data_IF_472889664077
#
_entry.id   IF_472889664077
#
_cell.length_a   1.000
_cell.length_b   1.000
_cell.length_c   1.000
_cell.angle_alpha   90.00
_cell.angle_beta   90.00
_cell.angle_gamma   90.00
#
_symmetry.space_group_name_H-M   'P 1'
#
loop_
_entity.id
_entity.type
_entity.pdbx_description
1 polymer ?
#
# COMPACT_ATOMS: atom_id res chain seq x y z
N UNK A 1 -20.07 -23.04 5.40
CA UNK A 1 -19.01 -22.88 6.00
C UNK A 1 -19.53 -23.00 7.36
N UNK A 2 -19.08 -24.09 8.13
CA UNK A 2 -19.36 -24.27 9.64
C UNK A 2 -18.24 -24.02 9.98
N UNK A 3 -18.48 -23.48 11.49
CA UNK A 3 -17.00 -23.23 12.43
C UNK A 3 -15.69 -22.57 12.12
N UNK A 4 -16.08 -21.38 11.42
CA UNK A 4 -15.16 -20.30 11.20
C UNK A 4 -15.55 -19.20 12.38
N UNK A 5 -14.14 -19.09 13.25
CA UNK A 5 -14.46 -18.15 14.27
C UNK A 5 -13.57 -16.94 14.09
N UNK A 6 -12.62 -17.14 13.13
CA UNK A 6 -11.69 -15.84 12.34
C UNK A 6 -11.28 -15.86 11.20
N UNK A 7 -11.53 -14.40 11.17
CA UNK A 7 -10.92 -13.76 9.55
C UNK A 7 -9.59 -13.17 9.67
N UNK A 8 -8.92 -13.69 8.69
CA UNK A 8 -7.61 -12.87 9.09
C UNK A 8 -7.43 -12.21 7.44
N UNK A 9 -6.80 -10.78 7.59
CA UNK A 9 -7.07 -10.16 5.89
C UNK A 9 -5.40 -9.75 5.89
N UNK A 10 -5.23 -10.06 4.48
CA UNK A 10 -3.93 -9.28 3.82
C UNK A 10 -4.27 -7.43 4.38
N UNK A 11 -3.49 -6.69 3.96
CA UNK A 11 -3.35 -5.84 4.38
C UNK A 11 -3.62 -4.47 2.56
N UNK A 12 -2.46 -4.58 2.28
CA UNK A 12 -1.97 -4.00 1.24
C UNK A 12 -2.99 -4.34 -0.23
N UNK A 13 -3.35 -3.85 -0.44
CA UNK A 13 -4.49 -3.87 -1.94
C UNK A 13 -5.95 -4.82 -1.41
N UNK A 14 -5.93 -5.13 -0.19
CA UNK A 14 -7.05 -5.56 0.33
C UNK A 14 -7.93 -5.25 1.05
N UNK A 15 -7.68 -4.64 2.01
CA UNK A 15 -8.13 -4.07 2.98
C UNK A 15 -7.45 -2.09 2.65
N UNK A 16 -6.78 -1.83 2.29
CA UNK A 16 -6.09 -0.16 2.05
C UNK A 16 -5.79 -0.27 0.54
N UNK A 17 -6.26 0.91 -0.04
CA UNK A 17 -5.97 1.57 -1.13
C UNK A 17 -4.37 1.91 -1.45
N UNK A 18 -3.18 1.21 -2.09
CA UNK A 18 -1.89 1.22 -1.61
C UNK A 18 -1.96 2.41 -2.98
N UNK A 19 -2.29 2.44 -3.89
CA UNK A 19 -2.75 3.92 -5.08
C UNK A 19 -3.16 5.56 -3.89
N UNK A 20 -3.70 5.35 -2.61
CA UNK A 20 -4.39 6.78 -2.41
C UNK A 20 -3.33 7.52 -1.84
N UNK A 21 -2.23 7.27 -1.59
CA UNK A 21 -1.10 8.17 -1.25
C UNK A 21 -1.12 9.00 -2.54
N UNK A 22 -0.11 8.28 -3.91
CA UNK A 22 -0.51 9.32 -4.79
C UNK A 22 -1.51 9.72 -5.33
N UNK A 23 -2.61 9.42 -5.64
CA UNK A 23 -3.44 10.09 -5.58
C UNK A 23 -4.09 11.12 -4.38
N UNK A 24 -4.01 11.32 -3.47
CA UNK A 24 -4.04 12.36 -2.86
C UNK A 24 -2.80 13.66 -2.98
N UNK A 25 -1.99 13.38 -3.89
CA UNK A 25 -0.97 14.09 -4.40
C UNK A 25 -1.68 14.39 -6.14
N UNK A 26 -2.53 13.84 -6.27
CA UNK A 26 -2.68 14.15 -8.01
C UNK A 26 -2.34 15.68 -8.57
N UNK A 27 -3.05 16.46 -7.98
CA UNK A 27 -2.16 17.94 -8.28
C UNK A 27 -1.84 18.46 -8.48
N UNK A 28 -0.35 18.24 -7.33
CA UNK A 28 0.80 18.19 -7.45
C UNK A 28 1.77 17.28 -8.33
N UNK A 29 1.54 16.26 -8.95
CA UNK A 29 1.60 14.99 -9.56
C UNK A 29 1.49 15.39 -10.86
N UNK A 30 0.29 15.64 -10.97
CA UNK A 30 -0.21 15.68 -12.79
C UNK A 30 -1.01 14.45 -12.95
N UNK A 31 -1.18 14.98 -14.64
CA UNK A 31 -1.80 13.67 -15.23
C UNK A 31 -0.88 12.18 -15.36
N UNK A 32 0.35 11.77 -15.00
CA UNK A 32 1.06 10.90 -14.35
C UNK A 32 0.69 10.42 -13.43
N UNK A 33 -0.09 10.67 -12.41
CA UNK A 33 0.03 10.12 -10.80
C UNK A 33 -0.17 8.74 -11.04
N UNK A 34 -1.31 8.02 -11.79
CA UNK A 34 -1.41 6.93 -12.02
C UNK A 34 -0.81 5.90 -12.62
N UNK A 35 0.19 6.28 -13.75
CA UNK A 35 0.99 5.66 -13.74
C UNK A 35 2.19 5.63 -12.83
N UNK A 36 2.76 6.82 -12.14
CA UNK A 36 3.31 6.60 -11.07
C UNK A 36 3.29 5.87 -9.64
N UNK A 37 1.91 5.96 -9.23
CA UNK A 37 1.46 5.39 -8.20
C UNK A 37 1.37 3.48 -8.73
N UNK A 38 1.53 3.11 -9.77
CA UNK A 38 1.01 1.75 -10.55
C UNK A 38 2.56 1.70 -10.47
N UNK A 39 3.42 1.76 -11.04
CA UNK A 39 4.88 1.73 -11.15
C UNK A 39 5.51 1.44 -9.47
N UNK A 40 5.15 2.58 -8.26
CA UNK A 40 6.01 2.74 -7.57
C UNK A 40 5.37 0.89 -6.62
N UNK A 41 4.11 0.42 -6.96
CA UNK A 41 3.74 -0.50 -6.33
C UNK A 41 4.54 -1.46 -6.94
N UNK A 42 4.45 -1.39 -8.31
CA UNK A 42 4.97 -2.70 -8.32
C UNK A 42 6.51 -2.87 -8.14
N UNK A 43 7.40 -1.58 -8.49
CA UNK A 43 8.90 -1.50 -8.23
C UNK A 43 8.73 -1.99 -6.33
N UNK A 44 7.69 -1.69 -5.82
CA UNK A 44 7.76 -2.31 -4.05
C UNK A 44 7.27 -3.76 -4.02
N UNK A 45 7.12 -4.45 -4.70
CA UNK A 45 6.82 -5.54 -4.83
C UNK A 45 7.76 -6.59 -5.43
N UNK A 46 8.56 -6.06 -6.46
CA UNK A 46 9.69 -6.78 -7.45
C UNK A 46 10.79 -6.00 -6.15
N UNK A 47 10.48 -5.84 -5.48
CA UNK A 47 12.04 -5.44 -4.79
C UNK A 47 11.79 -6.28 -3.45
N UNK A 48 10.92 -6.66 -3.04
CA UNK A 48 10.61 -7.55 -1.81
C UNK A 48 10.79 -8.98 -2.25
N UNK A 49 10.43 -9.42 -3.40
CA UNK A 49 10.32 -10.56 -3.97
C UNK A 49 12.09 -10.94 -4.05
N UNK A 50 12.96 -9.87 -5.26
CA UNK A 50 14.12 -10.34 -5.62
C UNK A 50 14.88 -10.13 -4.23
N UNK A 51 14.51 -9.27 -3.09
CA UNK A 51 16.02 -9.56 -2.09
C UNK A 51 15.46 -10.45 -1.57
N UNK A 52 14.32 -11.44 -1.13
CA UNK A 52 14.17 -12.26 -0.80
C UNK A 52 15.09 -13.18 -1.43
N UNK A 53 14.66 -13.34 -2.45
CA UNK A 53 15.68 -14.93 -3.60
C UNK A 53 16.51 -14.72 -3.50
N UNK A 54 17.77 -13.50 -3.16
CA UNK A 54 19.14 -12.78 -2.99
C UNK A 54 19.43 -12.54 -1.62
N UNK A 55 18.31 -13.40 -0.67
CA UNK A 55 19.47 -13.36 0.94
C UNK A 55 19.39 -11.77 1.13
N UNK A 56 19.06 -11.15 0.63
CA UNK A 56 19.17 -9.91 1.19
C UNK A 56 17.51 -9.07 1.73
N UNK A 57 16.93 -9.33 2.92
CA UNK A 57 15.47 -9.29 2.97
C UNK A 57 15.83 -7.45 3.24
N UNK A 58 14.99 -6.85 3.07
CA UNK A 58 14.98 -5.63 4.03
C UNK A 58 13.26 -5.51 4.59
N UNK A 59 12.94 -4.83 5.94
CA UNK A 59 11.89 -4.60 6.16
C UNK A 59 10.32 -4.11 5.15
N UNK A 60 9.79 -4.21 5.12
CA UNK A 60 8.68 -3.85 4.17
C UNK A 60 8.65 -2.15 4.06
N UNK A 61 9.52 -1.09 4.73
CA UNK A 61 8.93 0.25 5.29
C UNK A 61 10.25 0.61 3.61
N UNK A 62 11.69 -0.05 4.49
CA UNK A 62 12.72 0.34 3.36
C UNK A 62 12.72 -0.17 2.11
N UNK A 63 11.79 -1.55 1.81
CA UNK A 63 11.22 -1.37 0.74
C UNK A 63 10.14 -0.13 -0.50
N UNK A 64 9.85 0.00 0.55
CA UNK A 64 8.67 1.19 0.36
C UNK A 64 9.25 2.57 0.16
N UNK A 65 10.60 2.68 1.19
CA UNK A 65 11.17 3.76 0.77
C UNK A 65 11.60 3.97 -0.53
N UNK A 66 12.72 2.70 -1.21
CA UNK A 66 13.41 2.32 -1.71
C UNK A 66 12.87 2.74 -3.69
N UNK A 67 11.59 1.61 -3.11
CA UNK A 67 11.20 1.90 -4.13
C UNK A 67 10.20 3.22 -4.53
N UNK A 68 10.06 4.08 -3.68
CA UNK A 68 9.57 5.03 -4.42
C UNK A 68 10.58 5.95 -4.69
N UNK A 69 11.56 6.12 -3.98
CA UNK A 69 12.84 6.80 -4.66
C UNK A 69 13.40 6.34 -6.28
N UNK A 70 12.90 5.16 -6.99
CA UNK A 70 13.23 4.68 -8.22
C UNK A 70 11.89 5.10 -8.86
N UNK A 71 11.00 4.96 -8.31
CA UNK A 71 9.69 5.75 -8.91
C UNK A 71 9.38 7.21 -9.15
N UNK A 72 10.04 8.06 -8.26
CA UNK A 72 10.23 9.59 -8.40
C UNK A 72 11.21 9.79 -9.62
N UNK A 73 12.04 8.92 -9.25
CA UNK A 73 13.10 9.31 -10.61
C UNK A 73 12.61 8.79 -11.83
N UNK A 74 11.83 7.66 -11.97
CA UNK A 74 11.42 7.07 -13.65
C UNK A 74 10.47 8.21 -13.73
N UNK A 75 9.74 8.87 -13.02
CA UNK A 75 8.05 9.89 -13.35
C UNK A 75 9.04 11.20 -13.24
N UNK A 76 10.23 11.61 -12.65
CA UNK A 76 10.68 13.11 -12.89
C UNK A 76 9.67 13.65 -11.56
N UNK A 77 9.48 13.43 -10.57
CA UNK A 77 8.49 13.69 -9.68
C UNK A 77 9.54 14.47 -8.95
N UNK A 78 8.97 15.73 -8.35
CA UNK A 78 10.32 17.08 -7.50
C UNK A 78 10.40 16.03 -6.13
N UNK A 79 11.63 15.52 -5.79
CA UNK A 79 12.07 15.41 -4.34
C UNK A 79 11.34 15.59 -3.47
N UNK A 80 11.38 16.92 -3.49
CA UNK A 80 10.14 17.81 -2.13
C UNK A 80 9.17 16.92 -2.03
N UNK A 81 8.70 16.12 -2.91
CA UNK A 81 7.24 15.45 -2.71
C UNK A 81 7.50 14.27 -1.99
N UNK A 82 8.82 13.68 -1.66
CA UNK A 82 9.06 12.32 -0.86
C UNK A 82 8.92 11.89 0.23
N UNK A 83 8.74 12.85 1.12
CA UNK A 83 8.39 12.80 2.94
C UNK A 83 6.69 13.24 2.76
N UNK A 84 6.40 14.07 1.94
CA UNK A 84 4.77 13.85 1.79
C UNK A 84 4.14 12.46 1.33
N UNK A 85 4.68 11.66 0.32
CA UNK A 85 4.37 10.62 -0.61
C UNK A 85 4.50 9.71 0.67
N UNK A 86 5.66 9.28 1.49
CA UNK A 86 5.80 8.60 2.53
C UNK A 86 4.79 8.61 3.72
N UNK A 87 4.56 9.75 4.11
CA UNK A 87 3.37 9.99 5.64
C UNK A 87 2.18 9.71 4.68
N UNK A 88 1.43 9.97 3.83
CA UNK A 88 0.19 9.65 3.09
C UNK A 88 0.57 7.78 3.05
N UNK A 89 1.45 7.24 2.55
CA UNK A 89 1.66 5.84 2.95
C UNK A 89 1.19 5.21 4.32
N UNK A 90 2.30 5.89 5.32
CA UNK A 90 1.68 5.47 7.00
C UNK A 90 -0.20 5.20 7.33
N UNK A 91 -0.60 6.31 6.20
CA UNK A 91 -2.30 6.52 6.32
C UNK A 91 -3.13 6.40 5.68
N UNK A 92 -2.91 5.24 4.34
CA UNK A 92 -3.43 5.11 3.40
C UNK A 92 -5.36 4.78 3.71
N UNK A 93 -5.50 5.03 2.59
CA UNK A 93 -7.22 4.73 2.83
C UNK A 93 -7.69 3.39 2.66
N UNK A 94 -9.27 2.84 3.16
CA UNK A 94 -9.24 1.98 3.44
C UNK A 94 -10.02 1.64 2.00
N UNK A 95 -10.66 0.75 1.16
CA UNK A 95 -11.47 0.60 0.39
C UNK A 95 -13.09 0.87 0.67
N UNK A 96 -13.53 1.38 -0.52
CA UNK A 96 -15.03 1.96 0.21
C UNK A 96 -15.65 0.78 1.04
N UNK A 97 -15.48 0.03 0.81
CA UNK A 97 -16.86 -1.10 1.32
C UNK A 97 -15.93 -1.75 2.09
N UNK A 98 -14.93 -1.78 2.56
CA UNK A 98 -14.16 -2.20 4.05
C UNK A 98 -14.82 -1.66 5.63
N UNK A 99 -14.77 -0.52 5.38
CA UNK A 99 -15.01 -0.27 7.14
C UNK A 99 -16.84 -0.80 7.11
N UNK A 100 -17.48 -1.01 5.83
CA UNK A 100 -18.65 -1.88 6.25
C UNK A 100 -19.04 -3.01 6.51
N UNK A 101 -17.78 -4.08 5.39
CA UNK A 101 -17.80 -5.11 5.80
C UNK A 101 -17.07 -5.65 7.08
N UNK A 102 -16.23 -4.77 7.77
CA UNK A 102 -15.32 -4.82 9.10
C UNK A 102 -16.52 -5.33 10.03
N UNK A 103 -17.56 -3.74 10.23
CA UNK A 103 -18.32 -3.64 11.30
C UNK A 103 -19.23 -5.05 11.14
N UNK A 104 -19.89 -5.42 9.97
CA UNK A 104 -20.54 -6.28 10.01
C UNK A 104 -20.09 -7.78 10.58
N UNK A 105 -18.85 -8.00 10.19
CA UNK A 105 -17.76 -9.32 10.79
C UNK A 105 -17.51 -9.00 11.88
N UNK A 106 -17.71 -7.71 12.84
CA UNK A 106 -17.32 -7.13 14.19
C UNK A 106 -18.82 -7.89 14.49
N UNK A 107 -20.11 -7.31 14.36
CA UNK A 107 -21.25 -7.66 14.61
C UNK A 107 -21.91 -9.51 15.08
N UNK A 108 -21.79 -9.82 13.65
CA UNK A 108 -21.07 -11.80 13.89
C UNK A 108 -20.42 -11.99 14.82
N UNK A 109 -19.49 -11.55 15.61
CA UNK A 109 -18.79 -12.27 16.30
C UNK A 109 -17.70 -12.64 15.99
N UNK A 110 -17.01 -12.75 15.04
CA UNK A 110 -15.75 -12.96 14.18
C UNK A 110 -14.84 -12.38 14.78
N UNK A 111 -13.51 -13.17 15.28
CA UNK A 111 -12.66 -12.46 15.03
C UNK A 111 -11.81 -11.83 14.39
N UNK A 112 -11.16 -10.69 14.12
CA UNK A 112 -10.82 -10.18 13.28
C UNK A 112 -9.30 -9.84 13.13
N UNK A 113 -8.34 -10.21 12.39
CA UNK A 113 -6.72 -9.85 12.38
C UNK A 113 -6.24 -9.71 11.16
N UNK A 114 -5.19 -9.12 11.09
CA UNK A 114 -4.28 -8.58 9.92
C UNK A 114 -3.53 -9.30 10.25
N UNK A 115 -3.08 -9.97 8.62
CA UNK A 115 -1.32 -10.19 8.29
C UNK A 115 -0.66 -9.32 7.85
#
# INVERSE_FOLDING_TARGET
MKNIKAIIFDAYGTLFDVNSAAEKCKDKIGSKWEGFANYWRTTQLEYTWLRSLMNRHKDFWQVTEDSLDKSMKAFDIDISMRNELLDLYKVLSPFKEVPGVVKILKEKNYKLGIL
#
